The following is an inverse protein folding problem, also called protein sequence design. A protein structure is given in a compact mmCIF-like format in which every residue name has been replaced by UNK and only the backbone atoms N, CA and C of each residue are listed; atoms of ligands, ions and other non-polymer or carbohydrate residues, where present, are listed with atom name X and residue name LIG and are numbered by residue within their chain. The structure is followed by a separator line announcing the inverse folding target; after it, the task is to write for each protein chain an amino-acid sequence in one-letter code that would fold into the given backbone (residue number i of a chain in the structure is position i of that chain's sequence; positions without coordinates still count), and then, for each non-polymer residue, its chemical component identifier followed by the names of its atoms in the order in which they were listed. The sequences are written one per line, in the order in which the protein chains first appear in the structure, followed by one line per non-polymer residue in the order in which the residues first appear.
data_IF_920381702111
#
_entry.id   IF_920381702111
#
_cell.length_a   1.000
_cell.length_b   1.000
_cell.length_c   1.000
_cell.angle_alpha   90.00
_cell.angle_beta   90.00
_cell.angle_gamma   90.00
#
_symmetry.space_group_name_H-M   'P 1'
#
loop_
_entity.id
_entity.type
_entity.pdbx_description
1 polymer ?
#
# COMPACT_ATOMS: atom_id res chain seq x y z
N UNK A 1 -9.27 -4.17 -13.29
CA UNK A 1 -9.23 -2.93 -14.64
C UNK A 1 -8.95 -1.93 -14.66
N UNK A 2 -8.54 -1.07 -13.09
CA UNK A 2 -8.40 0.54 -13.54
C UNK A 2 -6.43 0.54 -13.88
N UNK A 3 -6.02 -0.65 -13.53
CA UNK A 3 -4.64 -0.48 -13.51
C UNK A 3 -4.25 -0.44 -15.39
N UNK A 4 -5.21 -1.80 -15.67
CA UNK A 4 -5.18 -2.11 -17.12
C UNK A 4 -5.79 -0.83 -17.84
N UNK A 5 -6.24 -0.44 -17.51
CA UNK A 5 -6.52 1.09 -18.48
C UNK A 5 -5.43 2.12 -18.07
N UNK A 6 -4.16 2.18 -18.24
CA UNK A 6 -3.30 3.08 -17.77
C UNK A 6 -3.05 3.84 -16.25
N UNK A 7 -4.00 3.78 -15.57
CA UNK A 7 -3.60 4.66 -14.55
C UNK A 7 -3.04 4.44 -13.99
N UNK A 8 -2.62 5.41 -13.06
CA UNK A 8 -0.71 5.38 -12.30
C UNK A 8 -0.93 5.89 -10.88
N UNK A 9 -2.13 6.07 -10.70
CA UNK A 9 -2.65 6.20 -9.09
C UNK A 9 -3.79 5.76 -8.81
N UNK A 10 -3.77 4.81 -7.50
CA UNK A 10 -4.84 3.99 -7.38
C UNK A 10 -4.96 4.66 -5.42
N UNK A 11 -5.93 4.49 -5.02
CA UNK A 11 -6.53 4.63 -3.21
C UNK A 11 -6.96 3.12 -3.12
N UNK A 12 -6.30 3.29 -2.01
CA UNK A 12 -6.96 2.18 -0.78
C UNK A 12 -7.28 2.51 0.10
N UNK A 13 -8.70 2.18 0.84
CA UNK A 13 -8.98 2.40 2.35
C UNK A 13 -8.70 1.45 3.08
N UNK A 14 -7.92 1.43 4.18
CA UNK A 14 -8.11 0.52 4.84
C UNK A 14 -8.30 0.59 6.43
N UNK A 15 -8.38 -0.76 7.01
CA UNK A 15 -9.93 -0.48 8.26
C UNK A 15 -9.37 -1.42 8.83
N UNK A 16 -9.62 -1.68 10.53
CA UNK A 16 -9.12 -2.74 10.81
C UNK A 16 -10.02 -3.55 11.27
N UNK A 17 -9.86 -5.20 10.92
CA UNK A 17 -10.47 -6.32 11.06
C UNK A 17 -10.87 -6.27 12.76
N UNK A 18 -11.87 -7.52 12.81
CA UNK A 18 -12.83 -7.33 13.64
C UNK A 18 -11.75 -8.80 14.34
N UNK A 19 -11.94 -8.61 15.17
CA UNK A 19 -11.66 -10.10 16.62
C UNK A 19 -11.45 -11.27 16.56
N UNK A 20 -12.74 -11.36 16.36
CA UNK A 20 -12.45 -13.19 15.68
C UNK A 20 -11.78 -13.87 14.37
N UNK A 21 -11.38 -12.55 13.55
CA UNK A 21 -11.36 -13.00 12.29
C UNK A 21 -9.72 -12.33 12.70
N UNK A 22 -8.57 -12.80 13.40
CA UNK A 22 -7.46 -13.02 13.19
C UNK A 22 -6.81 -11.51 12.79
N UNK A 23 -6.99 -10.70 13.65
CA UNK A 23 -6.21 -9.27 13.56
C UNK A 23 -5.79 -9.09 12.10
N UNK A 24 -6.68 -8.73 10.93
CA UNK A 24 -5.83 -8.36 9.58
C UNK A 24 -6.77 -7.42 9.00
N UNK A 25 -6.02 -6.07 8.35
CA UNK A 25 -6.21 -5.16 7.94
C UNK A 25 -7.95 -5.57 6.87
N UNK A 26 -8.38 -4.30 6.54
CA UNK A 26 -9.87 -4.84 5.67
C UNK A 26 -9.43 -3.54 4.74
N UNK A 27 -9.71 -3.53 3.45
CA UNK A 27 -10.18 -2.32 2.37
C UNK A 27 -11.41 -2.91 2.05
N UNK A 28 -12.00 -1.63 2.07
CA UNK A 28 -13.67 -1.03 2.43
C UNK A 28 -14.00 0.05 2.44
N UNK A 29 -15.29 0.31 1.34
CA UNK A 29 -15.85 2.35 1.79
C UNK A 29 -16.61 1.51 2.72
N UNK A 30 -16.58 2.78 3.86
CA UNK A 30 -17.27 2.64 5.30
C UNK A 30 -18.72 2.42 5.15
N UNK A 31 -18.66 1.22 6.08
CA UNK A 31 -19.93 0.47 6.80
C UNK A 31 -21.00 0.23 6.15
N UNK A 32 -20.79 -0.38 5.02
CA UNK A 32 -21.69 -0.72 3.58
C UNK A 32 -22.80 -2.56 4.75
N UNK A 33 -23.84 -2.29 4.75
CA UNK A 33 -23.90 -3.58 5.42
C UNK A 33 -24.50 -4.28 4.35
N UNK A 34 -23.11 -5.77 4.32
CA UNK A 34 -23.50 -6.75 3.94
C UNK A 34 -23.00 -7.63 4.69
N UNK A 35 -23.87 -9.10 4.67
CA UNK A 35 -24.06 -9.95 5.03
C UNK A 35 -22.72 -10.71 5.85
N UNK A 36 -22.49 -10.64 6.98
CA UNK A 36 -20.93 -10.66 8.15
C UNK A 36 -20.27 -12.09 8.16
N UNK A 37 -20.74 -13.19 7.33
CA UNK A 37 -20.55 -14.29 7.89
C UNK A 37 -19.42 -14.74 6.01
N UNK A 38 -20.24 -14.34 5.12
CA UNK A 38 -19.60 -14.53 3.70
C UNK A 38 -18.61 -13.32 3.66
N UNK A 39 -18.86 -12.26 3.67
CA UNK A 39 -18.01 -10.97 4.03
C UNK A 39 -16.55 -11.71 4.88
N UNK A 40 -16.90 -11.80 6.43
CA UNK A 40 -15.54 -12.43 6.96
C UNK A 40 -14.65 -13.31 6.64
N UNK A 41 -15.17 -14.37 5.79
CA UNK A 41 -14.49 -15.47 4.86
C UNK A 41 -13.74 -15.05 3.53
N UNK A 42 -14.38 -13.65 3.19
CA UNK A 42 -13.76 -13.24 1.57
C UNK A 42 -13.04 -12.36 2.53
N UNK A 43 -13.14 -11.35 3.12
CA UNK A 43 -12.21 -10.33 3.73
C UNK A 43 -11.17 -10.66 4.89
N UNK A 44 -10.73 -12.10 5.34
CA UNK A 44 -9.62 -12.92 5.69
C UNK A 44 -8.94 -12.74 4.64
N UNK A 45 -7.54 -11.70 4.38
CA UNK A 45 -6.56 -11.46 3.42
C UNK A 45 -7.47 -10.48 2.39
N UNK A 46 -8.62 -10.05 2.43
CA UNK A 46 -8.55 -9.45 1.15
C UNK A 46 -7.51 -8.35 0.83
N UNK A 47 -6.77 -7.47 1.93
CA UNK A 47 -5.64 -6.76 1.81
C UNK A 47 -4.97 -7.26 1.02
N UNK A 48 -3.90 -9.06 0.66
CA UNK A 48 -3.12 -9.42 0.18
C UNK A 48 -3.66 -9.64 -1.07
N UNK A 49 -5.09 -10.11 -1.20
CA UNK A 49 -5.45 -10.29 -2.44
C UNK A 49 -5.48 -9.11 -3.30
N UNK A 50 -5.86 -7.95 -3.33
CA UNK A 50 -5.49 -6.30 -3.29
C UNK A 50 -4.29 -6.07 -4.02
N UNK A 51 -3.32 -6.35 -3.00
CA UNK A 51 -1.88 -5.86 -2.83
C UNK A 51 -1.67 -6.98 -4.43
N UNK A 52 -2.15 -7.92 -3.74
CA UNK A 52 -1.18 -9.37 -5.21
C UNK A 52 -1.67 -9.02 -6.59
N UNK A 53 -3.45 -8.42 -6.70
CA UNK A 53 -4.00 -8.09 -7.77
C UNK A 53 -2.68 -6.44 -9.06
N UNK A 54 -2.86 -5.81 -7.78
CA UNK A 54 -2.06 -4.53 -8.11
C UNK A 54 -0.59 -5.08 -8.19
N UNK A 55 0.57 -5.66 -7.78
CA UNK A 55 1.47 -6.27 -8.21
C UNK A 55 1.07 -7.31 -9.69
N UNK A 56 0.35 -7.83 -9.65
CA UNK A 56 0.05 -8.58 -11.24
C UNK A 56 -0.26 -7.73 -12.54
N UNK A 57 -0.89 -6.46 -12.07
CA UNK A 57 -1.41 -5.52 -13.26
C UNK A 57 -1.00 -4.08 -13.86
N UNK A 58 0.15 -3.96 -12.30
CA UNK A 58 0.62 -2.46 -12.01
C UNK A 58 1.57 -1.95 -13.78
N UNK A 59 1.84 -2.94 -13.92
CA UNK A 59 3.10 -2.74 -15.39
C UNK A 59 2.89 -3.45 -16.91
N UNK A 60 1.07 -4.05 -16.73
CA UNK A 60 1.19 -4.84 -17.88
C UNK A 60 0.71 -3.44 -18.96
N UNK A 61 0.34 -2.55 -18.84
CA UNK A 61 -0.12 -1.78 -20.27
C UNK A 61 1.27 -0.51 -20.12
N UNK A 62 1.98 -0.09 -19.25
CA UNK A 62 2.90 0.42 -19.08
C UNK A 62 3.84 0.58 -17.89
N UNK A 63 5.27 0.85 -18.02
CA UNK A 63 6.39 0.57 -17.22
C UNK A 63 6.73 1.44 -16.34
N UNK A 64 5.49 2.88 -16.37
CA UNK A 64 5.93 3.98 -15.26
C UNK A 64 5.68 3.70 -14.34
N UNK A 65 5.43 4.52 -13.11
CA UNK A 65 5.42 4.33 -11.73
C UNK A 65 4.54 4.14 -11.38
N UNK A 66 3.80 3.05 -10.69
CA UNK A 66 2.25 3.45 -9.72
C UNK A 66 2.30 3.89 -8.54
N UNK A 67 1.17 5.16 -8.01
CA UNK A 67 1.52 5.58 -7.13
C UNK A 67 0.17 4.81 -6.00
N UNK A 68 0.25 4.54 -4.96
CA UNK A 68 -0.58 4.01 -3.86
C UNK A 68 -1.26 4.95 -2.78
N UNK A 69 -2.33 5.73 -2.78
CA UNK A 69 -2.78 6.58 -1.74
C UNK A 69 -3.41 5.87 -1.12
N UNK A 70 -2.89 5.53 -0.03
CA UNK A 70 -3.31 4.97 1.38
C UNK A 70 -4.24 5.69 2.35
N UNK A 71 -5.45 5.17 2.67
CA UNK A 71 -6.27 6.11 3.50
C UNK A 71 -6.46 5.20 4.79
N UNK A 72 -5.49 5.48 5.76
CA UNK A 72 -5.09 4.48 6.83
C UNK A 72 -6.06 5.15 7.96
N UNK A 73 -7.15 4.42 8.01
CA UNK A 73 -8.11 3.55 9.70
C UNK A 73 -7.42 2.42 10.64
N UNK A 74 -6.41 2.40 10.21
CA UNK A 74 -5.53 1.17 10.95
C UNK A 74 -4.63 1.30 12.52
N UNK A 75 -5.27 0.50 13.20
CA UNK A 75 -4.39 0.32 14.77
C UNK A 75 -2.91 0.33 14.11
N UNK A 76 -2.21 0.84 15.55
CA UNK A 76 -0.77 0.71 15.01
C UNK A 76 -0.29 -0.91 15.15
N UNK A 77 -1.01 -1.88 15.15
CA UNK A 77 -0.68 -3.60 15.44
C UNK A 77 -1.17 -3.69 14.07
N UNK A 78 -2.36 -3.42 13.02
CA UNK A 78 -2.55 -3.57 11.84
C UNK A 78 -1.72 -2.81 10.97
N UNK A 79 -1.34 -1.68 11.12
CA UNK A 79 -0.29 -1.06 10.28
C UNK A 79 0.98 -1.92 9.88
N UNK A 80 1.38 -2.42 11.28
CA UNK A 80 2.62 -3.21 10.91
C UNK A 80 2.33 -4.83 10.37
N UNK A 81 1.30 -5.29 10.29
CA UNK A 81 1.39 -6.45 9.44
C UNK A 81 0.59 -6.07 7.99
N UNK A 82 -0.06 -4.76 7.85
CA UNK A 82 -0.36 -3.96 6.26
C UNK A 82 1.44 -3.73 5.84
N UNK A 83 2.10 -3.28 6.67
CA UNK A 83 3.54 -2.83 5.87
C UNK A 83 4.53 -4.06 5.51
N UNK A 84 4.26 -5.30 6.36
CA UNK A 84 5.03 -6.28 6.24
C UNK A 84 4.39 -7.42 4.88
N UNK A 85 3.05 -7.00 4.93
CA UNK A 85 2.53 -7.57 3.73
C UNK A 85 2.94 -6.73 2.27
N UNK A 86 2.91 -5.41 2.48
CA UNK A 86 3.59 -4.63 1.75
C UNK A 86 4.86 -4.95 1.00
N UNK A 87 5.52 -4.93 2.20
CA UNK A 87 7.03 -5.23 1.45
C UNK A 87 7.12 -6.50 0.86
N UNK A 88 6.58 -7.63 1.33
CA UNK A 88 6.47 -9.29 1.22
C UNK A 88 5.92 -9.28 -0.70
N UNK A 89 4.99 -8.84 -0.52
CA UNK A 89 4.64 -8.83 -1.81
C UNK A 89 5.12 -8.11 -3.31
N UNK A 90 5.06 -7.01 -2.58
CA UNK A 90 6.07 -6.26 -3.85
C UNK A 90 7.11 -5.99 -4.00
N UNK A 91 7.80 -6.59 -2.96
CA UNK A 91 9.19 -6.85 -3.04
C UNK A 91 10.32 -5.66 -3.41
N UNK A 92 11.01 -6.57 -4.79
CA UNK A 92 11.96 -5.07 -5.16
C UNK A 92 10.87 -4.12 -6.51
N UNK A 93 9.47 -4.21 -6.39
CA UNK A 93 8.66 -3.30 -7.44
C UNK A 93 8.65 -2.08 -6.34
N UNK A 94 8.76 -1.99 -4.66
CA UNK A 94 8.31 -1.38 -4.07
C UNK A 94 9.71 -0.37 -3.83
N UNK A 95 9.60 1.00 -3.79
CA UNK A 95 10.50 1.71 -3.62
C UNK A 95 10.77 2.20 -1.90
N UNK A 96 11.22 1.21 -1.72
CA UNK A 96 11.43 1.54 -0.08
C UNK A 96 12.12 2.50 0.35
N UNK A 97 13.26 2.71 -0.17
CA UNK A 97 14.10 3.95 0.22
C UNK A 97 14.34 4.91 -0.92
N UNK A 98 15.32 6.39 -0.81
CA UNK A 98 15.43 7.37 -1.56
C UNK A 98 15.99 6.85 -2.77
N UNK A 99 15.89 7.26 -3.87
CA UNK A 99 17.12 6.68 -4.75
C UNK A 99 18.63 7.77 -4.16
N UNK A 100 19.63 7.22 -4.46
CA UNK A 100 21.11 7.60 -4.31
C UNK A 100 21.30 9.45 -5.14
N UNK A 101 20.74 9.01 -6.27
CA UNK A 101 20.29 10.80 -6.48
C UNK A 101 19.47 12.21 -6.23
N UNK A 102 18.28 11.43 -5.70
CA UNK A 102 17.36 11.91 -5.05
C UNK A 102 17.24 11.88 -3.95
N UNK A 103 18.31 12.11 -2.83
CA UNK A 103 18.06 12.04 -1.57
C UNK A 103 16.58 13.33 -1.13
N UNK A 104 16.21 12.75 0.36
CA UNK A 104 14.57 13.33 1.00
C UNK A 104 15.43 14.53 1.22
N UNK A 105 15.52 15.49 0.82
CA UNK A 105 15.99 16.74 1.30
C UNK A 105 15.50 17.91 0.74
N UNK A 106 15.15 19.25 1.49
CA UNK A 106 15.05 20.45 0.79
C UNK A 106 15.53 20.69 0.06
N UNK A 107 15.29 21.43 -0.96
CA UNK A 107 15.38 21.98 -2.69
C UNK A 107 16.32 20.71 -3.73
N UNK A 108 15.72 19.29 -3.61
CA UNK A 108 16.26 18.57 -4.22
C UNK A 108 15.27 17.91 -5.05
N UNK A 109 14.99 17.94 -6.15
CA UNK A 109 13.89 17.63 -7.32
C UNK A 109 13.47 16.36 -6.76
N UNK A 110 12.10 16.36 -7.57
CA UNK A 110 11.94 14.57 -7.26
C UNK A 110 12.30 13.63 -8.82
N UNK A 111 12.48 12.73 -8.78
CA UNK A 111 12.81 11.60 -9.76
C UNK A 111 12.22 11.79 -10.73
N UNK A 112 12.30 11.66 -12.24
CA UNK A 112 12.09 11.69 -13.32
C UNK A 112 10.76 10.16 -13.61
N UNK A 113 9.46 10.03 -13.89
CA UNK A 113 9.33 8.74 -14.20
C UNK A 113 9.91 7.95 -14.63
N UNK A 114 10.67 8.39 -15.63
CA UNK A 114 11.80 7.03 -16.47
C UNK A 114 12.99 6.60 -15.02
N UNK A 115 13.28 7.02 -14.36
CA UNK A 115 13.97 6.89 -13.03
C UNK A 115 13.52 5.74 -12.08
N UNK A 116 11.69 5.95 -12.24
CA UNK A 116 11.18 4.70 -11.26
C UNK A 116 10.44 4.40 -11.75
N UNK A 117 10.47 3.83 -13.25
CA UNK A 117 10.30 2.86 -14.05
C UNK A 117 10.33 1.09 -13.30
N UNK A 118 8.85 0.60 -13.29
CA UNK A 118 8.63 -0.75 -12.50
C UNK A 118 8.77 -0.37 -11.17
N UNK A 119 8.25 0.60 -10.27
CA UNK A 119 8.29 1.38 -8.75
C UNK A 119 7.00 1.31 -8.82
N UNK A 120 6.77 1.05 -7.47
CA UNK A 120 5.42 1.17 -6.62
C UNK A 120 5.68 1.73 -5.31
N UNK A 121 5.32 3.23 -5.27
CA UNK A 121 5.25 4.64 -4.10
C UNK A 121 4.08 4.19 -3.33
N UNK A 122 4.50 4.31 -2.42
CA UNK A 122 3.31 4.69 -1.06
C UNK A 122 2.96 5.97 -0.49
N UNK A 123 1.79 6.39 -0.86
CA UNK A 123 1.62 7.84 -0.25
C UNK A 123 0.82 7.28 1.05
N UNK A 124 1.01 7.68 2.18
CA UNK A 124 0.31 7.99 3.04
C UNK A 124 1.45 8.95 4.39
N UNK A 125 0.05 8.77 4.87
CA UNK A 125 0.60 10.23 6.16
C UNK A 125 1.71 9.59 7.09
N UNK A 126 2.43 10.26 6.91
CA UNK A 126 3.81 10.08 8.10
C UNK A 126 3.48 10.26 9.47
N UNK A 127 3.89 9.36 10.05
CA UNK A 127 3.57 9.47 11.85
C UNK A 127 4.56 9.89 12.40
N UNK A 128 4.61 10.64 12.93
CA UNK A 128 6.07 12.00 13.80
C UNK A 128 7.00 10.80 14.40
N UNK A 129 8.21 11.43 14.58
CA UNK A 129 9.43 10.18 15.06
C UNK A 129 9.59 9.76 16.16
N UNK A 130 9.00 8.68 16.36
CA UNK A 130 9.05 7.79 17.82
C UNK A 130 9.62 6.58 17.29
N UNK A 131 10.43 6.00 17.94
CA UNK A 131 11.67 5.02 17.71
C UNK A 131 11.23 3.74 17.02
N UNK A 132 10.01 3.57 16.90
CA UNK A 132 9.15 2.17 16.94
C UNK A 132 8.71 2.41 15.96
N UNK A 133 8.98 3.57 14.96
CA UNK A 133 8.08 3.31 13.47
C UNK A 133 9.21 3.15 12.47
N UNK A 134 10.41 2.82 12.75
CA UNK A 134 11.43 3.11 11.69
C UNK A 134 11.23 1.42 10.99
N UNK A 135 10.47 0.77 10.80
CA UNK A 135 9.88 -0.06 9.97
C UNK A 135 8.71 0.02 9.38
N UNK A 136 7.81 0.63 10.07
CA UNK A 136 6.65 1.16 9.03
C UNK A 136 7.33 2.21 7.69
N UNK A 137 8.29 3.20 7.98
CA UNK A 137 8.76 4.28 7.14
C UNK A 137 9.88 3.49 5.90
N UNK A 138 9.86 2.36 5.62
CA UNK A 138 10.32 1.39 4.37
C UNK A 138 8.79 1.16 3.63
N UNK A 139 7.69 1.13 4.23
CA UNK A 139 6.88 0.84 3.53
C UNK A 139 5.49 1.81 3.19
N UNK A 140 5.74 2.56 3.78
CA UNK A 140 4.09 3.62 4.15
C UNK A 140 5.00 5.21 3.90
#
# INVERSE_FOLDING_TARGET
HILLSGCRCIEIDCWDGWEDSKMCPIVTHGMAMCTAITLKVFSLNLHKRTLMAIKETAFVTSQYPVIISVENHLSLQQQKIMAECIVEIFGDLLLSEPLTEHPLKPEVLFPSPEKLKNKILIKNKKLSDTKEISLLRQAI
#
